data_IF_175086065426
#
_entry.id   IF_175086065426
#
_cell.length_a   1.000
_cell.length_b   1.000
_cell.length_c   1.000
_cell.angle_alpha   90.00
_cell.angle_beta   90.00
_cell.angle_gamma   90.00
#
_symmetry.space_group_name_H-M   'P 1'
#
loop_
_entity.id
_entity.type
_entity.pdbx_description
1 polymer ?
#
# COMPACT_ATOMS: atom_id res chain seq x y z
N UNK A 1 -4.40 16.19 -0.93
CA UNK A 1 -3.39 14.92 -0.93
C UNK A 1 -3.58 14.52 -2.70
N UNK A 2 -2.46 14.85 -3.67
CA UNK A 2 -2.33 14.55 -4.72
C UNK A 2 -2.28 13.51 -5.30
N UNK A 3 -3.44 12.92 -5.56
CA UNK A 3 -2.89 11.36 -6.29
C UNK A 3 -1.92 11.45 -7.34
N UNK A 4 -1.50 11.56 -7.74
CA UNK A 4 -0.29 10.99 -8.61
C UNK A 4 -0.76 9.94 -9.57
N UNK A 5 -2.07 9.75 -10.11
CA UNK A 5 -2.70 8.32 -10.90
C UNK A 5 -1.63 8.92 -11.87
N UNK A 6 -0.55 7.75 -12.12
CA UNK A 6 0.22 7.64 -13.78
C UNK A 6 -0.79 8.00 -14.98
N UNK A 7 -0.38 9.56 -15.18
CA UNK A 7 -1.54 10.19 -16.29
C UNK A 7 -1.68 9.76 -17.50
N UNK A 8 -0.41 9.20 -17.81
CA UNK A 8 0.17 8.03 -18.76
C UNK A 8 -0.70 6.74 -19.21
N UNK A 9 -1.85 6.34 -18.64
CA UNK A 9 -2.76 5.22 -18.84
C UNK A 9 -4.22 5.76 -18.78
N UNK A 10 -4.39 7.04 -17.90
CA UNK A 10 -5.66 7.69 -18.90
C UNK A 10 -6.01 8.06 -19.84
N UNK A 11 -5.00 8.39 -20.59
CA UNK A 11 -5.00 9.62 -21.99
C UNK A 11 -5.17 8.35 -23.11
N UNK A 12 -4.98 7.06 -22.93
CA UNK A 12 -5.23 5.76 -23.57
C UNK A 12 -6.98 5.76 -23.92
N UNK A 13 -7.88 5.95 -22.67
CA UNK A 13 -9.06 5.48 -22.28
C UNK A 13 -9.99 6.85 -22.49
N UNK A 14 -9.26 7.57 -23.02
CA UNK A 14 -10.43 9.16 -23.36
C UNK A 14 -10.41 9.08 -24.79
N UNK A 15 -9.50 8.91 -25.62
CA UNK A 15 -9.22 8.90 -27.12
C UNK A 15 -10.43 8.07 -27.92
N UNK A 16 -11.00 6.61 -26.95
CA UNK A 16 -11.54 5.85 -27.83
C UNK A 16 -13.35 6.33 -27.63
N UNK A 17 -13.30 7.05 -27.17
CA UNK A 17 -14.88 7.53 -26.65
C UNK A 17 -15.91 8.73 -27.45
N UNK A 18 -15.30 9.24 -28.34
CA UNK A 18 -15.36 10.19 -29.26
C UNK A 18 -15.94 10.41 -30.59
N UNK A 19 -15.86 9.07 -31.50
CA UNK A 19 -16.86 8.59 -32.47
C UNK A 19 -17.58 7.48 -32.94
N UNK A 20 -18.39 7.62 -32.89
CA UNK A 20 -20.44 7.39 -33.39
C UNK A 20 -21.06 6.79 -32.57
N UNK A 21 -22.06 7.25 -32.38
CA UNK A 21 -23.64 6.37 -32.33
C UNK A 21 -24.41 6.91 -33.48
N UNK A 22 -25.40 6.52 -33.39
CA UNK A 22 -26.65 5.44 -32.51
C UNK A 22 -27.10 3.92 -33.40
N UNK A 23 -27.57 2.75 -32.56
CA UNK A 23 -28.16 1.82 -33.15
C UNK A 23 -27.60 0.64 -33.54
N UNK A 24 -26.79 -0.14 -32.75
CA UNK A 24 -27.54 -1.15 -32.00
C UNK A 24 -27.02 -2.27 -30.98
N UNK A 25 -25.87 -1.62 -30.28
CA UNK A 25 -24.80 -2.43 -29.95
C UNK A 25 -24.86 -2.07 -28.46
N UNK A 26 -26.09 -2.31 -27.36
CA UNK A 26 -26.62 -2.14 -25.98
C UNK A 26 -27.06 -3.60 -25.31
N UNK A 27 -26.94 -5.08 -25.62
CA UNK A 27 -27.67 -5.69 -25.27
C UNK A 27 -26.31 -6.89 -25.27
N UNK A 28 -24.87 -6.74 -25.46
CA UNK A 28 -24.27 -8.03 -25.75
C UNK A 28 -22.65 -7.94 -25.20
N UNK A 29 -22.40 -7.25 -24.11
CA UNK A 29 -21.15 -7.07 -23.00
C UNK A 29 -21.25 -8.34 -22.13
N UNK A 30 -21.00 -8.73 -22.98
CA UNK A 30 -20.92 -10.77 -21.62
C UNK A 30 -20.18 -10.46 -20.91
N UNK A 31 -20.99 -10.90 -19.40
CA UNK A 31 -20.63 -11.06 -18.34
C UNK A 31 -19.08 -12.01 -17.99
N UNK A 32 -18.84 -12.53 -19.09
CA UNK A 32 -18.08 -13.54 -19.51
C UNK A 32 -16.05 -12.52 -19.96
N UNK A 33 -16.54 -11.61 -20.94
CA UNK A 33 -15.21 -10.79 -21.24
C UNK A 33 -15.03 -10.00 -19.89
N UNK A 34 -16.06 -9.48 -19.26
CA UNK A 34 -16.26 -8.71 -17.85
C UNK A 34 -15.04 -9.45 -16.91
N UNK A 35 -15.19 -11.10 -17.21
CA UNK A 35 -14.85 -11.99 -15.80
C UNK A 35 -13.67 -12.14 -16.28
N UNK A 36 -13.13 -12.71 -17.55
CA UNK A 36 -11.89 -12.74 -18.43
C UNK A 36 -10.56 -11.15 -17.88
N UNK A 37 -11.59 -10.14 -17.69
CA UNK A 37 -10.47 -8.94 -17.89
C UNK A 37 -10.58 -9.05 -16.41
N UNK A 38 -11.23 -9.36 -15.56
CA UNK A 38 -11.33 -9.27 -14.04
C UNK A 38 -10.10 -10.45 -13.71
N UNK A 39 -10.05 -11.56 -14.39
CA UNK A 39 -9.08 -12.54 -13.31
C UNK A 39 -7.47 -12.04 -14.58
N UNK A 40 -7.03 -11.49 -15.17
CA UNK A 40 -6.20 -10.74 -15.89
C UNK A 40 -5.71 -9.68 -14.94
N UNK A 41 -6.63 -8.85 -14.78
CA UNK A 41 -6.14 -7.79 -13.86
C UNK A 41 -6.00 -8.42 -12.20
N UNK A 42 -6.38 -9.12 -11.42
CA UNK A 42 -6.01 -10.15 -10.29
C UNK A 42 -4.54 -10.61 -10.55
N UNK A 43 -4.08 -11.48 -11.85
CA UNK A 43 -2.93 -12.00 -11.26
C UNK A 43 -2.12 -10.90 -12.06
N UNK A 44 -2.39 -9.70 -12.92
CA UNK A 44 -1.31 -8.44 -12.64
C UNK A 44 -1.16 -7.92 -11.10
N UNK A 45 -2.12 -7.42 -10.62
CA UNK A 45 -2.04 -6.86 -9.12
C UNK A 45 -1.55 -8.16 -8.08
N UNK A 46 -1.62 -9.73 -8.22
CA UNK A 46 -0.71 -10.15 -7.39
C UNK A 46 0.58 -10.56 -7.79
N UNK A 47 1.07 -10.50 -8.96
CA UNK A 47 2.21 -10.19 -9.10
C UNK A 47 3.61 -8.97 -8.79
N UNK A 48 2.40 -7.45 -8.76
CA UNK A 48 2.52 -6.60 -8.62
C UNK A 48 2.90 -6.21 -6.96
N UNK A 49 2.29 -7.38 -6.17
CA UNK A 49 2.08 -7.06 -4.63
C UNK A 49 3.23 -7.56 -4.23
N UNK A 50 3.69 -6.86 -3.09
CA UNK A 50 4.83 -7.06 -2.47
C UNK A 50 5.02 -7.93 -1.49
N UNK A 51 6.53 -8.32 -1.50
CA UNK A 51 6.52 -9.73 -0.66
C UNK A 51 6.59 -9.63 0.45
N UNK A 52 6.32 -8.90 1.32
CA UNK A 52 5.99 -8.97 2.75
C UNK A 52 4.26 -9.03 2.99
N UNK A 53 3.78 -8.81 1.75
CA UNK A 53 1.78 -8.34 2.14
C UNK A 53 1.71 -10.29 1.37
N UNK A 54 2.43 -10.51 0.56
CA UNK A 54 2.17 -12.41 0.36
C UNK A 54 2.89 -12.75 1.37
N UNK A 55 3.60 -12.75 2.24
CA UNK A 55 3.74 -13.39 3.59
C UNK A 55 2.97 -13.13 4.89
N UNK A 56 2.29 -11.97 4.72
CA UNK A 56 1.07 -11.87 5.21
C UNK A 56 -0.01 -12.72 5.16
N UNK A 57 -0.34 -12.75 3.77
CA UNK A 57 -1.80 -12.91 3.46
C UNK A 57 -1.68 -15.10 3.59
N UNK A 58 -0.18 -15.67 3.27
CA UNK A 58 0.24 -16.77 3.52
C UNK A 58 0.19 -17.34 5.25
N UNK A 59 0.58 -16.24 5.82
CA UNK A 59 0.40 -16.59 7.25
C UNK A 59 -1.17 -16.26 7.79
N UNK A 60 -2.16 -15.63 7.50
CA UNK A 60 -3.61 -15.39 7.37
C UNK A 60 -3.81 -16.85 7.22
N UNK A 61 -3.62 -17.28 6.21
CA UNK A 61 -4.45 -18.37 5.40
C UNK A 61 -3.94 -19.77 5.90
N UNK A 62 -2.85 -19.30 7.03
CA UNK A 62 -2.50 -20.90 8.19
C UNK A 62 -3.29 -20.99 9.21
N UNK A 63 -3.59 -19.67 9.73
CA UNK A 63 -4.89 -19.41 10.68
C UNK A 63 -5.41 -17.88 10.99
N UNK A 64 -6.59 -18.53 10.33
CA UNK A 64 -7.42 -17.71 9.89
C UNK A 64 -8.36 -16.98 11.22
N UNK A 65 -8.17 -17.76 12.31
CA UNK A 65 -8.43 -17.25 13.64
C UNK A 65 -8.30 -15.78 13.93
N UNK A 66 -9.15 -14.86 14.54
CA UNK A 66 -8.45 -13.41 14.70
C UNK A 66 -7.49 -13.52 15.51
N UNK A 67 -7.26 -14.50 16.89
CA UNK A 67 -6.03 -14.46 17.28
C UNK A 67 -4.65 -14.42 16.59
N UNK A 68 -4.68 -15.64 15.62
CA UNK A 68 -3.73 -15.87 14.34
C UNK A 68 -3.44 -14.63 13.28
N UNK A 69 -4.48 -13.99 12.87
CA UNK A 69 -4.27 -12.99 12.00
C UNK A 69 -3.30 -11.72 12.83
N UNK A 70 -4.14 -11.58 13.58
CA UNK A 70 -3.49 -10.56 14.89
C UNK A 70 -1.50 -10.87 14.83
N UNK A 71 -1.35 -11.81 15.52
CA UNK A 71 -0.34 -12.14 15.28
C UNK A 71 0.49 -11.98 13.63
N UNK A 72 0.17 -12.48 12.66
CA UNK A 72 0.32 -12.09 11.40
C UNK A 72 0.91 -10.83 10.99
N UNK A 73 -0.32 -9.59 11.22
CA UNK A 73 -0.20 -8.66 11.06
C UNK A 73 1.11 -7.66 11.95
N UNK A 74 1.75 -8.83 12.97
CA UNK A 74 2.15 -7.92 13.63
C UNK A 74 3.58 -8.48 13.05
N UNK A 75 3.52 -9.56 12.65
CA UNK A 75 4.63 -10.21 11.64
C UNK A 75 5.04 -9.19 10.60
N UNK A 76 3.97 -8.81 10.13
CA UNK A 76 4.28 -8.07 8.61
C UNK A 76 4.95 -6.86 8.97
N UNK A 77 4.10 -5.92 10.60
CA UNK A 77 4.41 -4.53 10.93
C UNK A 77 6.10 -4.81 11.25
N UNK A 78 6.80 -5.56 11.80
CA UNK A 78 7.75 -5.54 12.00
C UNK A 78 9.00 -5.69 10.82
N UNK A 79 8.12 -6.80 9.52
CA UNK A 79 9.21 -6.96 8.70
C UNK A 79 9.15 -5.44 7.87
N UNK A 80 8.07 -4.76 7.77
CA UNK A 80 7.73 -3.33 7.09
C UNK A 80 8.88 -2.53 7.96
N UNK A 81 8.87 -2.63 8.99
CA UNK A 81 9.86 -1.52 9.95
C UNK A 81 11.26 -1.74 9.49
N UNK A 82 11.87 -3.38 9.24
CA UNK A 82 13.20 -3.56 8.77
C UNK A 82 13.37 -3.34 7.69
N UNK A 83 12.20 -3.12 6.43
CA UNK A 83 12.81 -2.80 4.90
C UNK A 83 12.31 -1.01 5.17
N UNK A 84 11.70 -0.57 5.89
CA UNK A 84 11.97 0.60 6.09
C UNK A 84 13.16 1.31 6.81
N UNK A 85 13.70 0.67 7.55
CA UNK A 85 15.05 1.38 7.82
C UNK A 85 16.46 0.99 6.78
N UNK A 86 16.23 -0.06 6.23
CA UNK A 86 16.65 -0.10 4.96
C UNK A 86 16.49 0.71 3.71
N UNK A 87 15.51 0.68 3.06
CA UNK A 87 15.51 1.94 2.36
C UNK A 87 15.66 3.62 2.98
N UNK A 88 15.62 3.91 4.12
CA UNK A 88 16.07 4.86 4.16
C UNK A 88 17.63 4.95 4.17
N UNK A 89 18.22 3.99 4.70
CA UNK A 89 19.70 3.82 4.65
C UNK A 89 20.33 4.33 3.17
N UNK A 90 19.74 3.20 2.37
CA UNK A 90 19.84 3.73 0.97
C UNK A 90 19.68 4.95 0.57
N UNK A 91 18.27 5.49 1.24
CA UNK A 91 18.07 6.86 0.56
C UNK A 91 19.18 8.30 1.07
N UNK A 92 19.50 8.08 2.59
CA UNK A 92 20.53 8.36 2.85
C UNK A 92 22.07 8.56 2.29
N UNK A 93 22.51 7.23 1.64
CA UNK A 93 23.37 7.32 0.76
C UNK A 93 23.79 7.91 -0.48
N UNK A 94 22.61 8.20 -0.97
CA UNK A 94 22.49 8.90 -2.29
C UNK A 94 22.14 10.88 -1.98
N UNK A 95 22.04 10.96 -0.62
CA UNK A 95 21.81 12.58 -0.27
C UNK A 95 23.07 12.99 -0.30
N UNK A 96 22.99 14.95 -0.40
CA UNK A 96 24.46 15.23 0.41
C UNK A 96 23.76 15.57 1.80
N UNK A 97 24.65 16.36 1.89
CA UNK A 97 24.58 17.19 3.86
C UNK A 97 23.24 17.82 3.83
N UNK A 98 22.95 18.34 3.27
CA UNK A 98 21.89 19.64 3.42
C UNK A 98 20.50 18.50 3.07
N UNK A 99 20.27 17.57 2.38
CA UNK A 99 19.23 16.53 1.44
C UNK A 99 19.27 15.58 3.14
N UNK A 100 20.41 15.02 3.96
CA UNK A 100 20.71 13.70 4.54
C UNK A 100 19.89 14.54 6.19
N UNK A 101 20.14 15.89 6.65
CA UNK A 101 19.62 16.66 7.25
C UNK A 101 17.96 16.86 7.34
N UNK A 102 17.16 17.13 6.06
CA UNK A 102 15.94 17.23 6.22
C UNK A 102 15.75 16.12 6.09
N UNK A 103 15.88 14.79 5.60
CA UNK A 103 15.51 13.37 5.78
C UNK A 103 15.74 13.00 6.62
N UNK A 104 16.72 13.08 7.70
CA UNK A 104 16.79 12.96 8.99
C UNK A 104 15.61 13.45 10.18
N UNK A 105 15.29 14.79 10.26
CA UNK A 105 14.54 15.42 10.52
C UNK A 105 12.77 14.69 10.00
N UNK A 106 12.58 14.69 8.77
CA UNK A 106 11.47 14.04 8.56
C UNK A 106 11.18 12.77 9.02
N UNK A 107 12.14 11.81 9.11
CA UNK A 107 12.02 10.28 9.51
C UNK A 107 11.80 10.89 10.96
N UNK A 108 12.17 11.77 11.79
CA UNK A 108 12.10 11.95 13.34
C UNK A 108 10.38 11.97 13.37
N UNK A 109 10.23 13.32 12.97
CA UNK A 109 8.99 13.63 13.10
C UNK A 109 7.75 12.94 12.81
N UNK A 110 7.76 11.77 11.77
CA UNK A 110 7.23 10.77 11.45
C UNK A 110 7.13 9.58 12.84
N UNK A 111 8.16 9.15 13.00
CA UNK A 111 7.93 8.17 14.32
C UNK A 111 7.27 8.90 15.35
N UNK A 112 7.51 10.15 15.66
CA UNK A 112 6.14 10.40 16.51
C UNK A 112 5.32 10.80 16.04
N UNK A 113 4.67 10.85 14.79
CA UNK A 113 3.41 10.78 14.01
C UNK A 113 2.87 9.46 13.96
N UNK A 114 4.12 8.19 13.67
CA UNK A 114 3.15 6.90 13.90
C UNK A 114 3.01 6.53 15.03
N UNK A 115 3.99 7.03 16.58
CA UNK A 115 3.40 6.63 17.69
C UNK A 115 2.06 6.95 18.00
N UNK A 116 2.36 8.55 17.72
CA UNK A 116 0.52 9.19 18.27
C UNK A 116 -0.63 8.26 17.59
N UNK A 117 -0.49 7.95 15.88
CA UNK A 117 -1.58 7.71 15.77
C UNK A 117 -1.95 6.31 15.81
N UNK A 118 -0.66 5.54 16.31
CA UNK A 118 -1.01 4.12 16.53
C UNK A 118 -1.15 3.93 18.34
N UNK A 119 -1.38 5.12 18.84
CA UNK A 119 -2.00 5.08 19.97
C UNK A 119 -3.46 5.26 20.03
N UNK A 120 -3.63 6.28 19.15
CA UNK A 120 -5.30 6.44 19.07
C UNK A 120 -5.99 5.65 18.16
N UNK A 121 -5.26 4.91 17.01
CA UNK A 121 -5.81 4.10 17.01
C UNK A 121 -6.37 2.46 17.88
N UNK A 122 -5.05 2.44 18.98
CA UNK A 122 -5.70 1.71 20.03
C UNK A 122 -6.68 1.90 20.42
N UNK A 123 -7.07 3.47 21.30
CA UNK A 123 -7.65 3.79 21.87
C UNK A 123 -9.07 3.72 21.70
N UNK A 124 -9.20 4.41 20.13
CA UNK A 124 -10.38 4.10 19.65
C UNK A 124 -10.93 2.99 19.34
N UNK A 125 -10.16 1.51 18.45
CA UNK A 125 -11.33 0.55 18.54
C UNK A 125 -10.81 -0.28 19.35
N UNK A 126 -9.82 0.32 20.46
CA UNK A 126 -10.06 -0.41 22.01
C UNK A 126 -11.77 -0.42 22.78
N UNK A 127 -12.04 0.49 22.76
CA UNK A 127 -13.39 0.71 23.03
C UNK A 127 -14.67 0.03 22.43
N UNK A 128 -14.50 -0.70 21.51
CA UNK A 128 -15.35 -1.44 20.36
C UNK A 128 -15.65 -2.50 20.58
N UNK A 129 -17.01 -3.63 20.80
CA UNK A 129 -17.40 -4.33 20.96
C UNK A 129 -16.79 -5.86 19.89
N UNK A 130 -16.41 -6.38 20.23
CA UNK A 130 -15.79 -7.61 19.51
C UNK A 130 -14.37 -7.60 18.61
N UNK A 131 -14.01 -8.64 18.19
CA UNK A 131 -12.33 -8.67 18.05
C UNK A 131 -11.93 -8.51 16.97
N UNK A 132 -13.42 -7.89 15.94
CA UNK A 132 -12.60 -7.64 14.84
C UNK A 132 -11.96 -6.10 14.86
N UNK A 133 -12.43 -5.33 15.42
CA UNK A 133 -11.73 -3.68 15.98
C UNK A 133 -10.43 -4.25 16.20
N UNK A 134 -9.60 -4.85 16.94
CA UNK A 134 -8.37 -5.40 17.15
C UNK A 134 -7.22 -5.98 15.81
N UNK A 135 -8.47 -6.39 14.94
CA UNK A 135 -7.50 -6.92 13.62
C UNK A 135 -7.19 -5.56 12.71
N UNK A 136 -8.12 -4.82 13.09
CA UNK A 136 -8.73 -3.36 12.04
C UNK A 136 -7.27 -2.59 12.87
N UNK A 137 -7.34 -2.67 13.86
CA UNK A 137 -6.16 -1.94 14.71
C UNK A 137 -4.84 -2.01 14.27
N UNK A 138 -4.46 -3.64 14.10
CA UNK A 138 -3.08 -4.25 13.62
C UNK A 138 -3.29 -4.15 12.14
N UNK A 139 -3.75 -4.04 11.34
CA UNK A 139 -3.95 -4.08 10.54
C UNK A 139 -3.80 -2.27 9.42
N UNK A 140 -4.22 -1.27 10.40
CA UNK A 140 -3.97 -0.33 10.31
C UNK A 140 -2.68 -0.05 10.43
N UNK A 141 -2.10 -0.34 11.32
CA UNK A 141 -0.68 -0.26 11.69
C UNK A 141 0.35 -0.62 10.79
N UNK A 142 0.13 -2.02 10.36
CA UNK A 142 0.78 -2.19 8.97
C UNK A 142 0.49 -1.18 7.78
N UNK A 143 -0.16 -0.50 7.19
CA UNK A 143 0.04 0.22 6.56
C UNK A 143 0.29 1.64 6.78
N UNK A 144 0.26 2.54 7.65
CA UNK A 144 0.89 3.63 8.54
C UNK A 144 2.64 2.95 8.13
N UNK A 145 3.45 1.64 8.44
CA UNK A 145 4.40 1.75 8.09
C UNK A 145 4.87 0.99 6.27
N UNK A 146 3.88 0.82 5.71
CA UNK A 146 4.33 0.22 4.30
C UNK A 146 4.33 1.59 3.42
N UNK A 147 2.86 2.60 3.92
CA UNK A 147 2.78 3.65 3.25
C UNK A 147 4.14 4.73 3.04
N UNK A 148 4.91 4.45 4.59
CA UNK A 148 6.51 5.45 4.81
C UNK A 148 7.35 4.75 3.95
N UNK A 149 7.45 3.44 3.88
CA UNK A 149 8.39 2.66 2.55
C UNK A 149 8.21 3.07 1.60
N UNK A 150 6.49 3.10 0.92
CA UNK A 150 6.49 3.39 -0.39
C UNK A 150 6.94 4.80 -0.21
N UNK A 151 7.07 5.70 0.21
CA UNK A 151 7.22 7.04 0.23
C UNK A 151 8.83 7.07 -0.07
N UNK A 152 9.93 6.70 0.67
CA UNK A 152 10.68 6.52 1.00
C UNK A 152 11.45 6.01 -0.40
N UNK A 153 10.95 4.86 -1.02
CA UNK A 153 11.23 4.03 -1.83
C UNK A 153 11.24 4.86 -3.38
N UNK A 154 10.00 5.67 -3.44
CA UNK A 154 9.89 6.64 -4.78
C UNK A 154 10.80 7.39 -4.61
N UNK A 155 11.33 8.05 -3.59
CA UNK A 155 12.35 9.41 -3.70
C UNK A 155 13.59 8.46 -4.20
N UNK A 156 14.04 7.35 -3.42
CA UNK A 156 15.16 6.61 -4.06
C UNK A 156 15.07 6.06 -5.49
N UNK A 157 13.87 5.93 -5.54
CA UNK A 157 14.34 5.76 -7.20
C UNK A 157 13.96 6.49 -8.10
N UNK A 158 13.51 7.64 -8.09
CA UNK A 158 13.69 9.02 -8.51
C UNK A 158 15.27 9.67 -8.69
N UNK A 159 16.03 9.34 -7.52
CA UNK A 159 16.88 9.49 -7.51
C UNK A 159 18.15 8.35 -8.09
N UNK A 160 17.88 7.34 -8.45
CA UNK A 160 18.31 6.18 -9.21
C UNK A 160 18.16 6.27 -10.79
N UNK A 161 16.92 7.03 -11.06
CA UNK A 161 16.64 7.63 -12.41
C UNK A 161 17.41 8.85 -13.02
N UNK A 162 17.76 10.12 -12.37
CA UNK A 162 18.53 10.55 -12.53
C UNK A 162 19.85 10.45 -12.80
#
# INVERSE_FOLDING_TARGET
>A
MFIRFKKSSLLCLLAALSLASPLTMAEDMTEDMAEEMAEEMAEEMAEQQHPINKQLDACIDKDSSTAGTIVCYDQAEKRWDNELNTIYKALLSKLNREGKKSLEQSQKQWIKYRDAELKAIRDIYGTMDGTMWNVIAVASAVEIVEDRVLTLKGYLDDLNSN
#
